data_IF_228547607501
#
_entry.id   IF_228547607501
#
_cell.length_a   1.000
_cell.length_b   1.000
_cell.length_c   1.000
_cell.angle_alpha   90.00
_cell.angle_beta   90.00
_cell.angle_gamma   90.00
#
_symmetry.space_group_name_H-M   'P 1'
#
loop_
_entity.id
_entity.type
_entity.pdbx_description
1 polymer ?
#
# COMPACT_ATOMS: atom_id res chain seq x y z
N UNK A 1 5.97 12.50 11.17
CA UNK A 1 5.15 13.68 11.22
C UNK A 1 3.45 13.24 10.69
N UNK A 2 2.67 12.54 11.01
CA UNK A 2 1.44 12.51 10.58
C UNK A 2 0.80 13.59 10.54
N UNK A 3 0.33 13.94 9.51
CA UNK A 3 -0.65 14.85 9.31
C UNK A 3 -1.97 14.63 8.44
N UNK A 4 -2.50 14.89 9.74
CA UNK A 4 -4.35 14.66 9.98
C UNK A 4 -4.72 16.21 9.53
N UNK A 5 -5.42 16.19 8.56
CA UNK A 5 -6.54 16.69 8.14
C UNK A 5 -7.79 16.13 7.59
N UNK A 6 -8.69 15.94 9.04
CA UNK A 6 -10.00 16.49 9.27
C UNK A 6 -10.75 17.22 9.77
N UNK A 7 -11.23 18.04 8.56
CA UNK A 7 -12.18 19.04 8.95
C UNK A 7 -13.88 18.73 7.90
N UNK A 8 -14.62 17.74 8.83
CA UNK A 8 -15.96 17.72 8.74
C UNK A 8 -16.64 18.39 8.64
N UNK A 9 -17.48 19.61 7.82
CA UNK A 9 -19.02 20.30 7.61
C UNK A 9 -19.83 20.25 7.05
N UNK A 10 -20.74 19.02 7.31
CA UNK A 10 -22.34 19.37 6.66
C UNK A 10 -22.41 18.10 5.78
N UNK A 11 -23.33 18.12 5.56
CA UNK A 11 -23.93 17.10 4.60
C UNK A 11 -23.52 16.66 3.47
N UNK A 12 -23.00 15.41 3.11
CA UNK A 12 -21.22 15.60 2.72
C UNK A 12 -21.81 14.42 1.69
N UNK A 13 -22.98 14.72 0.63
CA UNK A 13 -22.86 14.07 -0.57
C UNK A 13 -21.65 13.84 -1.54
N UNK A 14 -21.41 12.89 -2.09
CA UNK A 14 -19.80 12.67 -2.82
C UNK A 14 -18.50 13.48 -2.84
N UNK A 15 -18.29 13.31 -1.37
CA UNK A 15 -16.99 13.42 -0.56
C UNK A 15 -16.09 12.54 -1.04
N UNK A 16 -15.07 12.77 -1.20
CA UNK A 16 -13.81 11.81 -1.51
C UNK A 16 -12.45 12.40 -0.81
N UNK A 17 -12.18 11.15 0.05
CA UNK A 17 -10.81 11.04 1.05
C UNK A 17 -9.49 10.62 0.26
N UNK A 18 -8.06 11.47 0.04
CA UNK A 18 -7.62 10.39 0.03
C UNK A 18 -6.17 10.01 0.92
N UNK A 19 -5.59 8.64 1.12
CA UNK A 19 -4.80 8.45 1.78
C UNK A 19 -3.12 8.17 1.01
N UNK A 20 -2.18 8.77 0.65
CA UNK A 20 -1.16 8.05 0.93
C UNK A 20 -0.21 7.90 1.70
N UNK A 21 0.75 6.58 2.01
CA UNK A 21 1.70 6.44 3.39
C UNK A 21 2.30 5.29 2.83
N UNK A 22 3.42 6.00 3.22
CA UNK A 22 4.97 5.31 3.47
C UNK A 22 5.72 5.10 4.54
N UNK A 23 5.64 4.07 4.67
CA UNK A 23 6.22 3.06 5.77
C UNK A 23 7.94 2.30 5.63
N UNK A 24 8.83 3.49 5.80
CA UNK A 24 10.43 3.08 5.83
C UNK A 24 11.13 3.70 6.94
N UNK A 25 12.47 2.73 7.58
CA UNK A 25 13.82 2.76 8.40
C UNK A 25 12.69 2.94 9.62
N UNK A 26 12.05 2.24 10.20
CA UNK A 26 11.35 1.96 11.37
C UNK A 26 11.63 0.20 11.72
N UNK A 27 11.94 0.07 13.14
CA UNK A 27 12.47 -1.24 13.70
C UNK A 27 11.30 -1.64 13.39
N UNK A 28 10.17 -1.11 14.37
CA UNK A 28 8.37 -1.65 14.37
C UNK A 28 7.32 -0.65 13.80
N UNK A 29 6.58 -0.83 13.28
CA UNK A 29 5.59 0.36 12.95
C UNK A 29 4.05 -0.65 12.84
N UNK A 30 2.74 0.19 13.94
CA UNK A 30 1.62 -0.28 13.21
C UNK A 30 1.03 0.57 12.63
N UNK A 31 0.55 0.95 11.37
CA UNK A 31 -0.12 1.99 10.87
C UNK A 31 -1.59 1.32 10.34
N UNK A 32 -2.46 1.63 10.43
CA UNK A 32 -4.69 1.58 10.38
C UNK A 32 -4.99 3.02 9.96
N UNK A 33 -4.55 3.65 8.79
CA UNK A 33 -5.80 4.12 9.16
C UNK A 33 -7.55 4.06 8.17
N UNK A 34 -8.23 4.66 8.98
CA UNK A 34 -9.70 4.08 9.06
C UNK A 34 -10.38 5.58 8.03
N UNK A 35 -11.40 4.86 7.10
CA UNK A 35 -12.33 5.62 6.30
C UNK A 35 -13.83 5.35 6.81
N UNK A 36 -14.42 6.45 7.32
CA UNK A 36 -16.39 5.82 7.39
C UNK A 36 -17.02 6.83 6.24
N UNK A 37 -17.35 6.00 5.28
CA UNK A 37 -18.25 6.64 4.39
C UNK A 37 -19.85 7.14 4.75
N UNK A 38 -19.87 8.11 5.13
CA UNK A 38 -21.30 8.13 5.49
C UNK A 38 -22.54 8.95 4.53
N UNK A 39 -21.50 9.12 3.73
CA UNK A 39 -22.27 10.25 2.81
C UNK A 39 -22.67 9.47 1.54
N UNK A 40 -24.14 8.90 0.79
CA UNK A 40 -24.28 8.65 -0.34
C UNK A 40 -23.12 8.88 -1.77
N UNK A 41 -22.69 8.34 -2.60
CA UNK A 41 -22.08 8.02 -3.36
C UNK A 41 -20.58 8.84 -2.74
N UNK A 42 -20.25 8.56 -1.06
CA UNK A 42 -19.09 9.10 -0.67
C UNK A 42 -17.64 7.84 -1.71
N UNK A 43 -16.63 8.56 -1.18
CA UNK A 43 -15.13 7.54 -1.93
C UNK A 43 -13.96 8.02 -1.32
N UNK A 44 -13.46 6.71 -0.76
CA UNK A 44 -12.24 6.30 -0.31
C UNK A 44 -10.74 6.27 -1.16
N UNK A 45 -9.85 6.25 -1.49
CA UNK A 45 -8.73 5.97 -1.86
C UNK A 45 -7.19 5.90 -0.65
N UNK A 46 -7.28 4.93 -1.27
CA UNK A 46 -5.37 4.69 -0.57
C UNK A 46 -4.59 3.70 -0.94
N UNK A 47 -3.55 5.12 -1.50
CA UNK A 47 -2.21 3.70 -1.97
C UNK A 47 -1.37 4.08 -0.54
N UNK A 48 -0.57 2.95 -0.59
CA UNK A 48 0.64 2.72 0.53
C UNK A 48 1.27 1.96 0.14
N UNK A 49 3.03 2.70 0.25
CA UNK A 49 4.27 1.58 0.43
C UNK A 49 4.90 1.50 1.63
N UNK A 50 4.98 0.12 1.84
CA UNK A 50 6.29 -0.15 2.80
C UNK A 50 7.60 -1.10 2.28
N UNK A 51 8.63 -0.77 2.84
CA UNK A 51 9.94 -1.08 2.54
C UNK A 51 10.49 -2.02 4.12
N UNK A 52 10.48 -2.69 4.12
CA UNK A 52 11.00 -3.37 5.35
C UNK A 52 12.36 -4.15 5.35
N UNK A 53 13.32 -3.60 5.93
CA UNK A 53 14.89 -3.97 5.75
C UNK A 53 15.24 -4.92 7.01
N UNK A 54 16.84 -5.15 7.02
CA UNK A 54 17.18 -6.11 8.10
C UNK A 54 16.58 -5.40 9.62
N UNK A 55 15.60 -6.48 10.38
CA UNK A 55 15.39 -6.26 11.30
C UNK A 55 14.46 -5.30 11.71
N UNK A 56 13.44 -5.20 10.37
CA UNK A 56 12.59 -4.00 10.38
C UNK A 56 10.96 -4.99 10.51
N UNK A 57 10.10 -4.67 11.65
CA UNK A 57 8.38 -5.82 11.01
C UNK A 57 7.77 -4.48 11.31
N UNK A 58 7.08 -4.12 9.79
CA UNK A 58 6.32 -3.31 9.55
C UNK A 58 4.81 -3.95 9.04
N UNK A 59 3.76 -3.96 10.17
CA UNK A 59 2.84 -3.84 9.92
C UNK A 59 1.73 -3.09 9.99
N UNK A 60 1.28 -2.62 8.44
CA UNK A 60 0.69 -1.85 7.80
C UNK A 60 -0.63 -1.99 7.36
N UNK A 61 -1.53 -1.45 7.04
CA UNK A 61 -2.75 -1.35 6.61
C UNK A 61 -4.13 -0.26 6.44
N UNK A 62 -5.25 -0.92 6.02
CA UNK A 62 -5.97 0.40 5.89
C UNK A 62 -7.81 -0.11 6.08
N UNK A 63 -8.48 0.64 6.86
CA UNK A 63 -10.10 0.10 7.03
C UNK A 63 -10.65 0.78 6.21
N UNK A 64 -11.54 0.62 5.78
CA UNK A 64 -12.95 1.42 5.04
C UNK A 64 -13.96 0.81 5.79
N UNK A 65 -15.25 1.91 6.31
CA UNK A 65 -16.68 1.40 6.28
C UNK A 65 -17.44 2.17 5.53
N UNK A 66 -18.27 1.10 4.77
CA UNK A 66 -19.42 2.02 3.97
C UNK A 66 -20.64 1.81 4.92
N UNK A 67 -21.27 3.04 5.01
CA UNK A 67 -22.04 3.14 6.04
C UNK A 67 -23.41 3.89 5.10
N UNK A 68 -22.91 3.96 4.06
CA UNK A 68 -24.22 5.24 3.07
C UNK A 68 -24.17 4.05 1.83
N UNK A 69 -25.07 4.28 1.03
CA UNK A 69 -25.33 3.41 -0.37
C UNK A 69 -24.34 4.28 -1.30
N UNK A 70 -24.18 3.83 -2.57
CA UNK A 70 -23.25 3.93 -3.64
C UNK A 70 -22.09 4.65 -3.31
N UNK A 71 -21.46 4.26 -2.34
CA UNK A 71 -20.35 4.38 -2.04
C UNK A 71 -19.07 3.45 -2.52
N UNK A 72 -17.59 4.13 -2.75
CA UNK A 72 -16.37 3.67 -3.36
C UNK A 72 -15.36 3.58 -2.34
N UNK A 73 -14.59 2.11 -2.66
CA UNK A 73 -13.12 2.59 -1.74
C UNK A 73 -12.05 1.63 -2.92
N UNK A 74 -11.27 2.03 -2.97
CA UNK A 74 -10.10 1.68 -3.62
C UNK A 74 -9.20 1.72 -2.58
N UNK A 75 -8.22 0.27 -2.28
CA UNK A 75 -7.12 0.44 -1.65
C UNK A 75 -5.74 -0.29 -2.25
N UNK A 76 -4.67 0.30 -2.64
CA UNK A 76 -3.78 -0.07 -3.48
C UNK A 76 -2.56 -0.22 -2.47
N UNK A 77 -1.60 -1.35 -2.62
CA UNK A 77 -0.83 -1.42 -1.88
C UNK A 77 0.57 -1.94 -2.40
N UNK A 78 1.58 -1.14 -1.80
CA UNK A 78 2.95 -2.05 -2.24
C UNK A 78 4.08 -2.34 -1.12
N UNK A 79 4.48 -3.70 -1.05
CA UNK A 79 5.58 -3.92 -0.49
C UNK A 79 6.57 -4.69 -0.20
N UNK A 80 7.51 -3.95 0.07
CA UNK A 80 9.34 -4.47 -0.24
C UNK A 80 9.96 -4.88 0.99
N UNK A 81 10.39 -6.17 0.95
CA UNK A 81 10.62 -7.26 2.01
C UNK A 81 12.29 -7.21 1.67
N UNK A 82 13.55 -6.95 2.53
CA UNK A 82 14.85 -7.36 1.83
C UNK A 82 15.71 -7.59 3.42
N UNK A 83 16.58 -8.62 3.24
CA UNK A 83 17.48 -9.26 4.32
C UNK A 83 16.63 -9.54 5.50
N UNK A 84 15.73 -10.10 5.32
CA UNK A 84 14.96 -10.81 6.66
C UNK A 84 13.70 -9.91 6.87
N UNK A 85 13.90 -8.94 6.29
CA UNK A 85 12.60 -8.10 7.05
C UNK A 85 11.01 -8.36 6.43
N UNK A 86 10.04 -7.71 7.68
CA UNK A 86 9.06 -8.64 7.23
C UNK A 86 8.37 -7.43 7.01
N UNK A 87 7.27 -7.61 6.24
CA UNK A 87 6.13 -6.78 5.84
C UNK A 87 5.04 -7.68 6.30
N UNK A 88 3.70 -6.51 7.00
CA UNK A 88 2.23 -7.43 7.05
C UNK A 88 1.79 -6.26 6.49
N UNK A 89 0.71 -6.56 6.15
CA UNK A 89 -0.50 -5.82 4.99
C UNK A 89 -1.97 -6.35 5.49
N UNK A 90 -2.48 -5.59 6.20
CA UNK A 90 -4.11 -5.78 6.55
C UNK A 90 -4.97 -4.70 6.08
N UNK A 91 -5.76 -5.12 5.38
CA UNK A 91 -7.08 -4.84 4.90
C UNK A 91 -8.03 -5.13 5.34
N UNK A 92 -9.15 -4.05 5.64
CA UNK A 92 -10.58 -4.75 6.78
C UNK A 92 -11.47 -3.56 5.87
N UNK A 93 -12.31 -4.31 5.24
CA UNK A 93 -13.41 -3.57 4.10
C UNK A 93 -14.98 -3.80 4.96
N UNK A 94 -15.88 -3.53 5.32
CA UNK A 94 -17.14 -3.54 6.12
C UNK A 94 -17.90 -2.45 5.79
N UNK A 95 -19.09 -3.39 4.93
CA UNK A 95 -20.37 -2.79 4.31
C UNK A 95 -21.19 -2.69 5.30
N UNK A 96 -22.14 -1.81 5.78
CA UNK A 96 -23.30 -1.96 6.49
C UNK A 96 -24.67 -2.37 5.37
N UNK A 97 -25.97 -2.31 6.07
CA UNK A 97 -26.75 -3.26 5.32
C UNK A 97 -27.23 -1.92 4.46
N UNK A 98 -26.85 -0.82 4.86
CA UNK A 98 -27.18 0.50 3.76
C UNK A 98 -26.44 0.85 2.95
N UNK A 99 -25.50 -0.18 2.70
CA UNK A 99 -24.29 0.57 1.62
C UNK A 99 -24.65 -0.46 0.44
N UNK A 100 -25.77 -0.17 -0.13
CA UNK A 100 -26.31 -0.90 -1.42
C UNK A 100 -25.81 0.22 -2.44
N UNK A 101 -25.42 -0.97 -3.47
CA UNK A 101 -24.70 -0.72 -4.60
C UNK A 101 -23.33 -0.12 -4.71
N UNK A 102 -22.68 -0.54 -3.62
CA UNK A 102 -21.10 0.05 -3.24
C UNK A 102 -20.28 -0.81 -3.49
N UNK A 103 -19.07 -0.13 -3.55
CA UNK A 103 -18.08 -0.99 -4.25
C UNK A 103 -16.85 -0.47 -3.58
N UNK A 104 -15.80 -1.69 -3.52
CA UNK A 104 -14.80 -2.34 -3.15
C UNK A 104 -13.58 -2.92 -3.54
N UNK A 105 -12.44 -2.24 -3.89
CA UNK A 105 -11.86 -3.22 -4.33
C UNK A 105 -10.08 -2.96 -3.73
N UNK A 106 -9.42 -3.75 -3.56
CA UNK A 106 -8.20 -3.81 -2.65
C UNK A 106 -7.33 -5.01 -3.59
N UNK A 107 -5.96 -4.32 -4.02
CA UNK A 107 -5.10 -4.25 -4.22
C UNK A 107 -3.48 -4.50 -4.05
N UNK A 108 -2.97 -5.95 -3.41
CA UNK A 108 -1.86 -6.00 -2.81
C UNK A 108 -0.91 -6.15 -3.57
N UNK A 109 0.47 -6.07 -3.61
CA UNK A 109 1.48 -6.33 -4.61
C UNK A 109 2.57 -6.53 -3.66
N UNK A 110 3.56 -7.77 -3.45
CA UNK A 110 4.36 -7.89 -2.18
C UNK A 110 5.63 -7.95 -3.48
N UNK A 111 6.72 -7.73 -2.80
CA UNK A 111 7.82 -7.94 -3.57
C UNK A 111 9.43 -8.62 -2.39
N UNK A 112 9.96 -9.51 -2.41
CA UNK A 112 10.99 -10.05 -1.76
C UNK A 112 11.72 -10.10 -2.57
N UNK A 113 13.32 -9.19 -1.94
CA UNK A 113 14.63 -9.50 -2.33
C UNK A 113 15.51 -9.94 -2.30
N UNK A 114 15.09 -11.36 -1.24
CA UNK A 114 15.62 -12.39 -1.14
C UNK A 114 14.98 -13.93 -0.21
N UNK A 115 15.58 -14.70 -0.04
CA UNK A 115 14.61 -16.03 0.57
C UNK A 115 14.36 -15.94 2.12
N UNK A 116 14.83 -14.89 3.00
CA UNK A 116 14.58 -15.06 4.09
C UNK A 116 13.81 -14.00 4.72
N UNK A 117 13.57 -12.98 3.66
CA UNK A 117 12.35 -12.14 3.93
C UNK A 117 10.75 -12.36 3.99
N UNK A 118 9.84 -11.98 4.57
CA UNK A 118 8.44 -12.43 4.93
C UNK A 118 7.83 -11.04 4.36
N UNK A 119 6.54 -12.14 3.37
CA UNK A 119 5.69 -10.37 3.28
C UNK A 119 4.13 -11.47 3.65
N UNK A 120 2.83 -10.95 4.49
CA UNK A 120 2.19 -10.96 4.93
C UNK A 120 0.86 -10.58 4.05
N UNK A 121 -0.45 -11.15 3.88
CA UNK A 121 -1.32 -10.07 3.55
C UNK A 121 -2.43 -10.75 3.98
N UNK A 122 -3.53 -9.95 4.80
CA UNK A 122 -4.30 -10.31 5.97
C UNK A 122 -5.68 -9.90 5.66
N UNK A 123 -6.51 -10.21 4.49
CA UNK A 123 -7.49 -9.24 4.24
C UNK A 123 -8.88 -9.84 5.18
N UNK A 124 -9.67 -8.72 5.43
CA UNK A 124 -10.52 -9.16 6.46
C UNK A 124 -12.07 -8.28 5.48
N UNK A 125 -13.04 -9.21 5.14
CA UNK A 125 -14.50 -8.04 4.77
C UNK A 125 -15.39 -8.74 5.27
N UNK A 126 -16.47 -8.06 6.07
CA UNK A 126 -17.27 -8.10 6.54
C UNK A 126 -18.65 -7.29 5.90
N UNK A 127 -19.29 -8.37 4.71
CA UNK A 127 -20.40 -7.77 3.92
C UNK A 127 -21.56 -7.79 4.50
N UNK A 128 -22.32 -7.01 4.65
CA UNK A 128 -24.30 -7.04 5.13
C UNK A 128 -25.13 -6.58 4.13
N UNK A 129 -24.68 -5.85 2.99
CA UNK A 129 -25.52 -5.92 1.82
C UNK A 129 -25.62 -6.64 0.65
N UNK A 130 -26.64 -6.63 0.48
CA UNK A 130 -27.27 -8.07 -1.20
C UNK A 130 -26.44 -7.40 -2.08
N UNK A 131 -26.29 -6.01 -2.38
CA UNK A 131 -26.03 -5.51 -3.60
C UNK A 131 -24.88 -5.19 -3.31
N UNK A 132 -23.58 -5.31 -3.34
CA UNK A 132 -22.06 -4.96 -3.33
C UNK A 132 -21.11 -5.74 -4.62
N UNK A 133 -20.14 -4.88 -5.18
CA UNK A 133 -18.77 -5.45 -5.56
C UNK A 133 -17.95 -5.31 -4.99
N UNK A 134 -17.60 -6.28 -4.27
CA UNK A 134 -16.40 -6.50 -3.91
C UNK A 134 -14.73 -7.33 -4.06
N UNK A 135 -14.10 -6.72 -4.68
CA UNK A 135 -12.70 -7.95 -5.06
C UNK A 135 -11.71 -7.52 -3.97
N UNK A 136 -10.80 -8.68 -3.83
CA UNK A 136 -9.34 -8.69 -3.26
C UNK A 136 -8.06 -9.32 -4.33
N UNK A 137 -7.28 -8.60 -4.89
CA UNK A 137 -6.09 -9.38 -5.63
C UNK A 137 -5.12 -8.86 -4.53
N UNK A 138 -4.50 -10.25 -4.11
CA UNK A 138 -2.95 -10.00 -3.67
C UNK A 138 -1.87 -10.96 -4.90
N UNK A 139 -0.71 -10.29 -5.18
CA UNK A 139 0.12 -10.54 -5.95
C UNK A 139 1.71 -10.82 -4.75
N UNK A 140 2.02 -11.94 -4.51
CA UNK A 140 3.42 -11.89 -3.79
C UNK A 140 4.47 -12.40 -4.68
N UNK A 141 5.27 -11.79 -4.53
CA UNK A 141 6.77 -12.52 -5.68
C UNK A 141 8.04 -12.15 -5.23
N UNK A 142 8.71 -12.63 -5.74
CA UNK A 142 9.98 -12.39 -5.10
C UNK A 142 10.87 -11.61 -6.79
N UNK A 143 11.98 -11.21 -6.50
CA UNK A 143 12.73 -10.46 -7.73
C UNK A 143 13.19 -11.69 -8.65
N UNK A 144 12.83 -11.34 -9.62
CA UNK A 144 13.24 -12.12 -10.65
C UNK A 144 14.42 -11.80 -11.14
N UNK A 145 15.27 -14.00 -11.09
CA UNK A 145 16.50 -13.35 -11.51
C UNK A 145 17.01 -13.10 -12.89
N UNK A 146 16.08 -14.12 -13.96
CA UNK A 146 16.09 -13.68 -15.49
C UNK A 146 16.10 -12.01 -15.61
N UNK A 147 15.12 -11.16 -14.93
CA UNK A 147 15.20 -9.62 -15.14
C UNK A 147 16.57 -8.87 -14.50
N UNK A 148 16.92 -9.41 -13.79
CA UNK A 148 18.22 -9.35 -12.91
C UNK A 148 19.53 -9.59 -14.15
N UNK A 149 19.48 -10.26 -14.62
CA UNK A 149 20.59 -10.79 -15.28
C UNK A 149 20.57 -10.14 -16.53
N UNK A 150 18.92 -10.38 -17.16
CA UNK A 150 18.87 -9.57 -18.64
C UNK A 150 19.63 -7.82 -18.70
N UNK A 151 19.13 -7.25 -17.53
CA UNK A 151 20.30 -5.96 -17.24
C UNK A 151 21.28 -5.95 -17.02
N UNK A 152 21.89 -6.97 -16.16
CA UNK A 152 23.10 -7.25 -16.13
C UNK A 152 24.00 -7.35 -17.49
N UNK A 153 23.20 -8.01 -18.69
CA UNK A 153 23.72 -8.57 -19.52
C UNK A 153 24.12 -7.37 -20.64
N UNK A 154 23.37 -5.81 -20.32
CA UNK A 154 23.53 -4.36 -20.92
C UNK A 154 24.94 -4.02 -20.35
N UNK A 155 25.24 -3.96 -19.26
CA UNK A 155 26.52 -4.02 -18.79
C UNK A 155 26.11 -3.29 -17.18
N UNK A 156 25.07 -3.40 -16.49
CA UNK A 156 24.50 -2.79 -15.34
C UNK A 156 24.84 -3.45 -14.23
N UNK A 157 25.45 -3.18 -13.09
CA UNK A 157 25.74 -3.63 -12.15
C UNK A 157 24.62 -4.41 -11.53
N UNK A 158 25.01 -5.49 -10.77
CA UNK A 158 23.81 -6.63 -10.32
C UNK A 158 23.22 -4.87 -9.25
N UNK A 159 24.01 -4.51 -8.33
CA UNK A 159 22.91 -3.92 -7.52
C UNK A 159 22.37 -2.53 -7.98
N UNK A 160 22.80 -1.92 -9.27
CA UNK A 160 21.87 -1.22 -9.97
C UNK A 160 20.69 -1.37 -10.60
N UNK A 161 20.44 -3.09 -10.86
CA UNK A 161 19.82 -3.88 -11.82
C UNK A 161 18.44 -4.05 -10.73
N UNK A 162 18.86 -4.47 -9.67
CA UNK A 162 18.13 -5.03 -8.14
C UNK A 162 17.19 -3.48 -8.22
N UNK A 163 17.84 -2.19 -8.02
CA UNK A 163 17.29 -1.11 -7.32
C UNK A 163 16.53 -0.24 -8.39
N UNK A 164 16.86 -0.80 -9.88
CA UNK A 164 15.86 -0.14 -10.99
C UNK A 164 14.40 -1.20 -11.15
N UNK A 165 14.71 -2.55 -10.35
CA UNK A 165 12.86 -3.35 -10.54
C UNK A 165 12.30 -2.76 -9.59
N UNK A 166 13.10 -2.44 -8.40
CA UNK A 166 12.40 -1.99 -7.32
C UNK A 166 11.82 -0.55 -7.37
N UNK A 167 12.80 0.72 -7.82
CA UNK A 167 11.90 1.62 -8.50
C UNK A 167 10.94 1.71 -9.18
N UNK A 168 11.17 0.79 -10.37
CA UNK A 168 9.98 0.57 -11.08
C UNK A 168 8.53 -0.28 -10.27
N UNK A 169 8.48 -1.07 -9.38
CA UNK A 169 7.90 -1.41 -8.80
C UNK A 169 7.05 -0.54 -7.61
N UNK A 170 8.25 0.44 -7.17
CA UNK A 170 7.64 1.22 -6.40
C UNK A 170 6.63 2.34 -7.16
N UNK A 171 7.33 2.89 -8.55
CA UNK A 171 6.69 4.02 -9.58
C UNK A 171 5.13 4.40 -9.50
N UNK A 172 4.29 3.47 -9.51
CA UNK A 172 2.95 3.91 -9.16
C UNK A 172 2.55 4.76 -7.90
N UNK A 173 3.35 4.38 -6.77
CA UNK A 173 2.97 5.22 -5.85
C UNK A 173 3.68 6.39 -5.69
N UNK A 174 4.93 6.90 -6.82
CA UNK A 174 5.39 7.61 -6.50
C UNK A 174 4.85 8.89 -7.46
N UNK A 175 4.13 8.22 -8.40
CA UNK A 175 3.24 9.43 -9.61
C UNK A 175 2.13 9.94 -8.64
N UNK A 176 1.67 9.14 -7.35
CA UNK A 176 0.50 9.48 -6.52
C UNK A 176 1.06 10.76 -5.53
N UNK A 177 2.20 10.98 -5.36
CA UNK A 177 2.46 11.83 -4.64
C UNK A 177 3.21 13.35 -5.27
N UNK A 178 2.80 14.13 -4.55
CA UNK A 178 3.53 15.44 -4.88
C UNK A 178 4.97 15.43 -5.27
N UNK A 179 5.04 16.21 -5.92
CA UNK A 179 6.83 16.18 -6.41
C UNK A 179 7.96 16.07 -5.33
N UNK A 180 7.64 16.57 -4.02
CA UNK A 180 8.38 16.88 -3.01
C UNK A 180 8.69 15.33 -2.38
N UNK A 181 7.54 14.60 -2.29
CA UNK A 181 7.40 13.74 -1.42
C UNK A 181 7.66 12.21 -2.43
N UNK A 182 7.62 12.69 -3.57
CA UNK A 182 7.90 11.49 -4.75
C UNK A 182 9.33 11.66 -4.99
N UNK A 183 10.34 12.38 -5.05
CA UNK A 183 11.78 12.42 -5.00
C UNK A 183 12.15 12.09 -3.32
N UNK A 184 11.99 12.58 -2.35
CA UNK A 184 11.95 12.03 -0.97
C UNK A 184 12.08 10.48 -0.49
N UNK A 185 10.19 9.72 -1.38
CA UNK A 185 10.33 8.11 -0.93
C UNK A 185 11.51 7.36 -2.38
N UNK A 186 11.83 8.31 -3.65
CA UNK A 186 12.48 7.49 -4.49
C UNK A 186 14.27 7.32 -3.35
N UNK A 187 14.35 8.80 -2.87
CA UNK A 187 15.58 8.80 -1.85
C UNK A 187 15.82 7.66 -1.16
N UNK A 188 14.45 7.79 -0.05
CA UNK A 188 14.90 6.72 1.08
C UNK A 188 14.84 5.20 0.53
N UNK A 189 14.17 4.79 -1.18
CA UNK A 189 14.12 3.37 -1.40
C UNK A 189 15.96 3.32 -1.76
N UNK A 190 16.07 4.33 -2.56
CA UNK A 190 17.57 4.05 -2.97
C UNK A 190 19.01 3.85 -1.59
N UNK A 191 18.22 4.63 -0.44
CA UNK A 191 18.68 4.48 0.65
C UNK A 191 18.81 3.06 1.50
N UNK A 192 17.50 2.40 1.25
CA UNK A 192 17.52 1.38 2.14
C UNK A 192 17.71 -0.27 0.99
N UNK A 193 18.24 0.33 -0.50
CA UNK A 193 18.51 -0.52 -1.32
C UNK A 193 20.40 -1.19 -0.55
N UNK A 194 20.71 0.42 -0.86
CA UNK A 194 22.37 0.06 -0.33
C UNK A 194 22.69 0.07 1.16
N UNK A 195 21.41 -0.22 1.94
CA UNK A 195 21.39 -0.55 3.25
C UNK A 195 22.10 0.51 4.42
N UNK A 196 21.78 1.68 3.82
CA UNK A 196 22.00 2.73 5.17
C UNK A 196 21.12 3.77 6.26
N UNK A 197 19.63 2.96 5.53
CA UNK A 197 18.53 3.10 6.89
C UNK A 197 18.98 1.34 7.52
N UNK A 198 18.70 2.46 8.80
CA UNK A 198 18.97 1.07 10.13
C UNK A 198 19.14 1.60 10.99
#
# INVERSE_FOLDING_TARGET
RDYYASRGLGDVYKRQIEWVSGSFGSHVSYLYPMSILKGKGARMEFTGITFAGKGQNLDTGAKVVHAAPETSSYINTRSISKDGGISTFRSSVAMTKEAENSKSAVSCQSLMLDDISRSDTIPAMDIRTKNADVGHEAKIGRISDEAVFYLMSRGISEEEARAMIVSGFADNVSKELPLEYAVEMNNLIRLEMIGCIG
#
